data_IF_939274934400
#
_entry.id   IF_939274934400
#
_cell.length_a   1.000
_cell.length_b   1.000
_cell.length_c   1.000
_cell.angle_alpha   90.00
_cell.angle_beta   90.00
_cell.angle_gamma   90.00
#
_symmetry.space_group_name_H-M   'P 1'
#
loop_
_entity.id
_entity.type
_entity.pdbx_description
1 polymer ?
#
# COMPACT_ATOMS: atom_id res chain seq x y z
N UNK A 1 -43.03 -34.15 -4.78
CA UNK A 1 -41.67 -32.73 -4.17
C UNK A 1 -42.84 -31.82 -5.16
N UNK A 2 -43.44 -30.10 -4.29
CA UNK A 2 -43.76 -29.38 -5.02
C UNK A 2 -42.65 -28.27 -5.90
N UNK A 3 -43.81 -27.68 -6.62
CA UNK A 3 -42.95 -26.27 -7.86
C UNK A 3 -42.21 -25.48 -6.51
N UNK A 4 -42.85 -25.22 -5.51
CA UNK A 4 -42.63 -24.26 -4.31
C UNK A 4 -41.54 -24.76 -3.53
N UNK A 5 -41.23 -26.12 -3.18
CA UNK A 5 -40.48 -26.99 -2.33
C UNK A 5 -38.95 -26.81 -3.12
N UNK A 6 -39.38 -27.27 -4.83
CA UNK A 6 -37.88 -26.70 -5.42
C UNK A 6 -37.43 -25.75 -5.80
N UNK A 7 -38.05 -24.58 -6.03
CA UNK A 7 -37.91 -23.36 -6.10
C UNK A 7 -37.15 -22.71 -4.78
N UNK A 8 -37.71 -23.07 -3.52
CA UNK A 8 -37.23 -22.65 -2.27
C UNK A 8 -35.94 -23.37 -1.94
N UNK A 9 -35.66 -24.92 -2.57
CA UNK A 9 -34.49 -25.33 -2.03
C UNK A 9 -33.53 -24.89 -2.96
N UNK A 10 -33.52 -24.68 -4.26
CA UNK A 10 -32.83 -24.88 -5.36
C UNK A 10 -32.01 -23.61 -5.78
N UNK A 11 -33.15 -22.83 -5.58
CA UNK A 11 -33.11 -21.27 -6.13
C UNK A 11 -32.88 -20.22 -4.58
N UNK A 12 -33.25 -20.26 -3.52
CA UNK A 12 -33.98 -19.17 -2.95
C UNK A 12 -33.07 -19.22 -2.11
N UNK A 13 -32.52 -20.45 -0.84
CA UNK A 13 -31.80 -20.81 -0.07
C UNK A 13 -30.55 -20.32 -0.34
N UNK A 14 -29.80 -20.98 -1.23
CA UNK A 14 -29.00 -20.34 -2.24
C UNK A 14 -28.69 -19.10 -2.77
N UNK A 15 -29.19 -18.29 -2.93
CA UNK A 15 -28.90 -16.81 -3.37
C UNK A 15 -29.47 -16.12 -2.03
N UNK A 16 -29.78 -16.80 -1.26
CA UNK A 16 -29.91 -16.05 0.16
C UNK A 16 -28.49 -16.16 1.05
N UNK A 17 -27.91 -17.61 0.89
CA UNK A 17 -26.81 -17.44 1.16
C UNK A 17 -25.45 -16.38 0.83
N UNK A 18 -25.76 -16.11 -0.81
CA UNK A 18 -24.89 -15.89 -1.31
C UNK A 18 -25.13 -14.43 -0.86
N UNK A 19 -26.37 -13.76 -0.90
CA UNK A 19 -26.48 -12.29 -0.27
C UNK A 19 -26.07 -11.79 1.25
N UNK A 20 -26.51 -13.36 1.97
CA UNK A 20 -26.12 -13.06 3.28
C UNK A 20 -24.42 -12.57 3.46
N UNK A 21 -23.76 -13.40 2.75
CA UNK A 21 -21.66 -13.70 2.44
C UNK A 21 -21.73 -12.32 1.89
N UNK A 22 -22.15 -12.04 0.81
CA UNK A 22 -21.77 -10.71 0.15
C UNK A 22 -22.29 -9.41 1.01
N UNK A 23 -23.16 -9.12 1.94
CA UNK A 23 -23.60 -8.53 2.93
C UNK A 23 -22.69 -7.78 3.84
N UNK A 24 -22.23 -9.04 4.70
CA UNK A 24 -21.12 -9.31 5.37
C UNK A 24 -19.83 -9.25 4.93
N UNK A 25 -19.02 -9.24 3.55
CA UNK A 25 -18.00 -8.89 3.17
C UNK A 25 -18.31 -6.91 2.66
N UNK A 26 -19.36 -7.02 2.06
CA UNK A 26 -19.37 -5.12 1.87
C UNK A 26 -19.34 -4.46 3.45
N UNK A 27 -20.19 -5.28 4.23
CA UNK A 27 -20.25 -4.09 5.13
C UNK A 27 -18.69 -3.96 6.60
N UNK A 28 -18.10 -5.17 6.36
CA UNK A 28 -16.69 -5.56 6.81
C UNK A 28 -15.52 -4.14 5.59
N UNK A 29 -15.96 -3.64 4.12
CA UNK A 29 -15.03 -3.04 3.48
C UNK A 29 -14.54 -1.44 3.96
N UNK A 30 -16.01 -0.85 4.55
CA UNK A 30 -15.90 0.49 3.83
C UNK A 30 -15.41 1.16 5.46
N UNK A 31 -15.21 1.12 6.38
CA UNK A 31 -15.03 1.68 7.72
C UNK A 31 -13.98 1.78 7.77
N UNK A 32 -12.27 1.24 7.16
CA UNK A 32 -11.07 0.95 7.89
C UNK A 32 -9.91 0.52 6.81
N UNK A 33 -9.83 0.85 5.44
CA UNK A 33 -9.27 0.88 4.23
C UNK A 33 -8.48 2.01 4.63
N UNK A 34 -7.15 2.77 5.28
CA UNK A 34 -6.72 4.05 5.25
C UNK A 34 -6.34 4.59 3.91
N UNK A 35 -6.55 5.68 3.54
CA UNK A 35 -6.62 6.05 2.20
C UNK A 35 -5.24 5.70 1.81
N UNK A 36 -5.57 5.05 0.57
CA UNK A 36 -3.86 3.72 -0.05
C UNK A 36 -2.68 5.07 -0.19
N UNK A 37 -2.93 6.58 -0.15
CA UNK A 37 -2.29 7.76 -0.81
C UNK A 37 -2.61 8.12 0.41
N UNK A 38 -1.16 8.88 1.14
CA UNK A 38 -0.90 9.75 1.95
C UNK A 38 -1.39 10.94 1.42
N UNK A 39 -1.70 11.88 2.32
CA UNK A 39 -2.39 13.13 2.07
C UNK A 39 -1.17 13.91 2.87
N UNK A 40 -1.16 14.88 2.31
CA UNK A 40 -0.34 15.52 2.75
C UNK A 40 -1.12 16.95 3.78
N UNK A 41 -0.38 16.95 5.09
CA UNK A 41 -1.23 17.88 5.87
C UNK A 41 -1.48 16.53 6.73
N UNK A 42 -2.09 15.03 6.47
CA UNK A 42 -2.34 14.50 7.69
C UNK A 42 -1.23 13.96 8.44
N UNK A 43 -1.55 13.19 9.41
CA UNK A 43 -0.44 12.57 10.62
C UNK A 43 0.17 11.34 9.01
N UNK A 44 1.00 10.86 9.31
CA UNK A 44 1.67 9.56 8.59
C UNK A 44 1.67 8.23 9.59
N UNK A 45 0.32 7.13 9.02
CA UNK A 45 -0.15 6.00 9.83
C UNK A 45 0.27 4.92 8.93
N UNK A 46 1.27 5.44 7.84
CA UNK A 46 1.77 3.64 7.10
C UNK A 46 2.91 3.73 7.46
N UNK A 47 3.13 2.01 7.41
CA UNK A 47 4.20 1.28 7.88
C UNK A 47 5.17 2.24 7.25
N UNK A 48 6.33 2.20 7.74
CA UNK A 48 7.92 2.89 6.96
C UNK A 48 8.42 1.76 6.00
N UNK A 49 8.41 2.69 4.74
CA UNK A 49 9.28 1.76 3.77
C UNK A 49 10.35 2.56 3.36
N UNK A 50 11.03 2.05 3.49
CA UNK A 50 12.59 2.02 2.40
C UNK A 50 12.59 1.73 1.22
N UNK A 51 12.59 2.72 0.21
CA UNK A 51 12.97 2.39 -1.68
C UNK A 51 14.30 2.36 -1.77
N UNK A 52 14.71 1.35 -2.23
CA UNK A 52 16.47 1.10 -1.99
C UNK A 52 16.36 1.37 -4.11
N UNK A 53 16.85 2.39 -4.40
CA UNK A 53 17.47 2.18 -5.65
C UNK A 53 18.07 1.10 -6.68
N UNK A 54 18.41 0.26 -6.03
CA UNK A 54 18.86 -1.04 -6.52
C UNK A 54 18.80 -2.42 -5.59
N UNK A 55 17.80 -3.44 -5.21
CA UNK A 55 17.12 -4.05 -4.06
C UNK A 55 18.24 -5.60 -4.19
N UNK A 56 18.46 -5.27 -5.55
CA UNK A 56 19.38 -6.71 -5.51
C UNK A 56 20.98 -6.15 -5.19
N UNK A 57 21.38 -5.11 -5.30
CA UNK A 57 22.86 -4.52 -4.81
C UNK A 57 23.11 -4.46 -3.27
N UNK A 58 21.69 -3.88 -2.65
CA UNK A 58 22.01 -3.79 -1.08
C UNK A 58 20.98 -4.51 -0.04
N UNK A 59 20.43 -5.78 -0.34
CA UNK A 59 19.98 -6.76 0.54
C UNK A 59 20.36 -8.02 -0.64
N UNK A 60 20.57 -9.26 0.06
CA UNK A 60 20.18 -10.39 -0.28
C UNK A 60 19.18 -10.95 0.31
N UNK A 61 18.04 -10.49 0.67
CA UNK A 61 16.99 -10.62 0.88
C UNK A 61 15.69 -10.76 -0.39
N UNK A 62 16.04 -10.21 -1.28
CA UNK A 62 16.11 -9.76 -2.69
C UNK A 62 16.92 -10.28 -3.74
N UNK A 63 17.38 -11.35 -3.34
CA UNK A 63 18.28 -11.90 -4.63
C UNK A 63 19.38 -11.46 -5.06
N UNK A 64 20.24 -10.52 -4.05
CA UNK A 64 21.62 -10.06 -4.21
C UNK A 64 22.51 -10.76 -3.50
N UNK A 65 23.78 -10.78 -4.34
CA UNK A 65 25.08 -11.47 -4.19
C UNK A 65 25.32 -11.04 -2.78
N UNK A 66 25.51 -11.99 -1.46
CA UNK A 66 26.59 -11.40 -0.32
C UNK A 66 27.76 -11.10 -0.73
N UNK A 67 28.62 -10.31 -1.42
CA UNK A 67 29.47 -9.71 -1.80
C UNK A 67 29.24 -8.79 -0.32
N UNK A 68 30.82 -8.91 0.34
CA UNK A 68 31.08 -7.78 1.30
C UNK A 68 31.51 -6.32 0.42
N UNK A 69 30.11 -5.95 0.15
CA UNK A 69 30.09 -5.10 -0.78
C UNK A 69 30.71 -3.54 -0.15
N UNK A 70 31.90 -2.82 -0.48
CA UNK A 70 31.53 -1.87 0.33
C UNK A 70 30.69 -0.54 0.74
N UNK A 71 30.55 -0.03 1.49
CA UNK A 71 30.17 1.29 2.07
C UNK A 71 29.67 1.91 0.60
N UNK A 72 28.64 1.77 0.34
CA UNK A 72 28.36 3.20 -0.62
C UNK A 72 28.89 4.34 -0.69
N UNK A 73 29.54 5.39 -1.17
CA UNK A 73 29.89 6.50 -0.09
C UNK A 73 28.40 7.33 -0.27
N UNK A 74 28.38 8.16 0.53
CA UNK A 74 26.93 9.24 1.18
C UNK A 74 27.16 9.87 -0.15
N UNK A 75 26.03 9.47 -1.05
CA UNK A 75 25.31 10.43 -2.10
C UNK A 75 25.45 11.77 -1.99
N UNK A 76 26.23 12.87 -2.16
CA UNK A 76 26.29 14.07 -2.59
C UNK A 76 25.07 15.07 -2.83
N UNK A 77 24.12 15.62 -2.93
CA UNK A 77 23.50 16.02 -3.59
C UNK A 77 24.09 17.17 -4.06
N UNK A 78 23.94 17.60 -5.55
CA UNK A 78 24.88 18.77 -6.00
C UNK A 78 23.61 19.26 -6.69
N UNK A 79 23.92 20.63 -6.80
CA UNK A 79 22.80 22.09 -7.45
C UNK A 79 23.91 21.78 -8.98
N UNK A 80 22.60 22.61 -9.83
CA UNK A 80 23.45 23.02 -10.86
C UNK A 80 24.66 23.48 -11.55
N UNK A 81 24.93 23.94 -9.81
CA UNK A 81 26.55 24.66 -9.83
C UNK A 81 27.51 23.88 -9.53
N UNK A 82 27.22 22.48 -9.58
CA UNK A 82 28.01 21.71 -8.81
C UNK A 82 28.39 21.91 -7.21
N UNK A 83 27.70 22.51 -6.43
CA UNK A 83 27.79 22.99 -5.10
C UNK A 83 27.40 21.69 -4.16
N UNK A 84 27.71 21.42 -3.25
CA UNK A 84 27.20 20.67 -1.98
C UNK A 84 25.91 21.44 -1.66
N UNK A 85 24.99 20.60 -1.37
CA UNK A 85 23.29 21.59 -0.97
C UNK A 85 22.76 20.29 -0.11
N UNK A 86 22.55 20.67 1.61
CA UNK A 86 21.62 20.18 2.50
C UNK A 86 20.08 19.87 1.77
N UNK A 87 19.60 18.61 1.54
CA UNK A 87 18.21 18.82 1.19
C UNK A 87 17.06 19.75 2.31
N UNK A 88 16.85 20.89 1.44
CA UNK A 88 15.62 21.51 2.75
C UNK A 88 14.57 20.98 3.09
N UNK A 89 13.96 21.79 3.87
CA UNK A 89 13.26 21.30 4.70
C UNK A 89 11.88 21.21 3.73
N UNK A 90 11.34 19.60 3.34
CA UNK A 90 10.11 19.46 2.38
C UNK A 90 9.46 19.38 3.24
N UNK A 91 8.32 20.60 3.49
CA UNK A 91 7.39 20.58 4.32
C UNK A 91 6.49 21.27 4.12
N UNK A 92 4.93 21.43 3.52
CA UNK A 92 4.53 22.25 3.31
C UNK A 92 3.68 22.51 2.32
N UNK A 93 2.77 20.78 2.33
CA UNK A 93 1.36 20.96 1.60
C UNK A 93 0.31 21.48 2.57
N UNK A 94 -0.54 22.50 1.89
CA UNK A 94 -1.27 22.92 2.30
C UNK A 94 -2.98 22.42 1.96
N UNK A 95 -3.40 21.54 2.51
CA UNK A 95 -4.94 20.90 2.13
C UNK A 95 -5.40 21.51 0.53
N UNK A 96 -4.97 21.80 -0.18
CA UNK A 96 -5.66 22.52 -1.07
C UNK A 96 -5.23 21.76 -2.35
N UNK A 97 -6.22 21.76 -2.99
CA UNK A 97 -5.90 21.27 -4.82
C UNK A 97 -7.08 21.99 -5.73
#
# INVERSE_FOLDING_TARGET
MSIFSTLLIYAIIPLGVIAIVAALVASGSGRSRPARRYRPGRPYDFKPIWFLASPAQVSPAFGGKTSSAPELPAGVLEDATGMQVRPGPTGGASDRW
#
